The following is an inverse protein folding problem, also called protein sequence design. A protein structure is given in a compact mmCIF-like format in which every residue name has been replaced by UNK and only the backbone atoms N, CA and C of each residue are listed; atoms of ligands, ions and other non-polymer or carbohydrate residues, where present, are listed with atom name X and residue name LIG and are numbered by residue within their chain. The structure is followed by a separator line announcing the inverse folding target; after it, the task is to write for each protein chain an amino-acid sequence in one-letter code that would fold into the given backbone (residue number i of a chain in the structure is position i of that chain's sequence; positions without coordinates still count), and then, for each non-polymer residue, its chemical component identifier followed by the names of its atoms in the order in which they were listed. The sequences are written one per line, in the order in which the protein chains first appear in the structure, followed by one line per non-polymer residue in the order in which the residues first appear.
data_IF_230493121367
#
_entry.id   IF_230493121367
#
_cell.length_a   1.000
_cell.length_b   1.000
_cell.length_c   1.000
_cell.angle_alpha   90.00
_cell.angle_beta   90.00
_cell.angle_gamma   90.00
#
_symmetry.space_group_name_H-M   'P 1'
#
loop_
_entity.id
_entity.type
_entity.pdbx_description
1 polymer ?
#
# COMPACT_ATOMS: atom_id res chain seq x y z
N UNK A 1 15.09 2.65 10.45
CA UNK A 1 14.82 2.86 8.75
C UNK A 1 14.90 4.43 8.92
N UNK A 2 15.55 5.31 8.00
CA UNK A 2 15.01 6.76 8.37
C UNK A 2 14.98 7.24 6.63
N UNK A 3 14.18 8.06 6.11
CA UNK A 3 13.98 8.40 5.06
C UNK A 3 15.08 9.50 5.05
N UNK A 4 15.99 9.60 4.04
CA UNK A 4 16.98 11.09 3.79
C UNK A 4 16.27 12.21 2.73
N UNK A 5 15.84 11.46 1.84
CA UNK A 5 15.33 12.57 0.49
C UNK A 5 13.94 12.03 -0.10
N UNK A 6 13.03 13.16 -0.35
CA UNK A 6 11.45 13.07 -1.57
C UNK A 6 12.21 13.98 -2.18
N UNK A 7 11.64 13.22 -3.72
CA UNK A 7 11.56 13.56 -5.21
C UNK A 7 10.32 13.79 -5.22
N UNK A 8 9.49 14.35 -5.92
CA UNK A 8 8.53 14.40 -6.50
C UNK A 8 8.57 15.52 -7.38
N UNK A 9 7.56 15.18 -8.69
CA UNK A 9 7.49 15.72 -10.14
C UNK A 9 6.07 15.25 -10.59
N UNK A 10 5.29 16.62 -11.05
CA UNK A 10 4.31 16.41 -11.55
C UNK A 10 3.22 15.27 -10.36
N UNK A 11 3.46 16.02 -8.94
CA UNK A 11 2.57 14.66 -8.41
C UNK A 11 1.53 15.60 -7.54
N UNK A 12 0.67 15.53 -7.46
CA UNK A 12 -0.47 16.46 -6.92
C UNK A 12 -0.63 17.91 -7.18
N UNK A 13 -0.12 18.83 -6.32
CA UNK A 13 0.06 20.63 -6.37
C UNK A 13 1.67 20.32 -7.32
N UNK A 14 2.21 19.29 -6.69
CA UNK A 14 3.92 19.84 -6.84
C UNK A 14 4.21 19.89 -8.39
N UNK A 15 4.75 20.34 -9.07
CA UNK A 15 5.27 20.51 -10.06
C UNK A 15 6.80 19.57 -10.14
N UNK A 16 7.60 20.04 -9.12
CA UNK A 16 8.85 19.82 -8.84
C UNK A 16 9.31 20.24 -7.78
N UNK A 17 9.44 19.09 -6.55
CA UNK A 17 10.08 19.89 -5.45
C UNK A 17 11.01 18.62 -4.81
N UNK A 18 11.46 18.86 -3.88
CA UNK A 18 12.88 17.78 -3.09
C UNK A 18 12.94 18.38 -1.86
N UNK A 19 12.53 17.11 -0.72
CA UNK A 19 12.42 17.53 0.41
C UNK A 19 13.72 16.41 0.84
N UNK A 20 14.68 17.18 1.98
CA UNK A 20 15.30 16.64 2.63
C UNK A 20 14.99 16.19 4.24
N UNK A 21 15.64 15.49 4.71
CA UNK A 21 14.97 14.91 5.89
C UNK A 21 16.06 14.58 6.81
N UNK A 22 15.75 15.20 8.19
CA UNK A 22 16.92 14.98 8.97
C UNK A 22 16.32 13.69 10.36
N UNK A 23 17.01 13.05 11.08
CA UNK A 23 17.06 11.76 11.76
C UNK A 23 16.00 12.78 13.03
N UNK A 24 15.22 11.93 13.41
CA UNK A 24 14.17 12.41 14.20
C UNK A 24 12.84 12.56 13.86
N UNK A 25 12.50 13.94 14.41
CA UNK A 25 11.20 14.83 14.04
C UNK A 25 11.50 15.73 12.81
N UNK A 26 10.70 15.42 11.71
CA UNK A 26 10.53 16.74 11.00
C UNK A 26 8.82 17.07 10.51
N UNK A 27 9.01 18.53 10.85
CA UNK A 27 8.07 19.36 11.20
C UNK A 27 7.62 19.99 9.85
N UNK A 28 6.67 20.00 8.64
CA UNK A 28 6.53 20.41 7.39
C UNK A 28 5.38 21.16 7.58
N UNK A 29 5.69 22.44 8.08
CA UNK A 29 5.03 23.85 7.56
C UNK A 29 4.63 24.52 6.76
N UNK A 30 3.15 25.21 7.02
CA UNK A 30 2.91 26.16 5.50
C UNK A 30 1.35 26.50 5.65
N UNK A 31 0.77 26.91 4.75
CA UNK A 31 -0.66 27.44 5.04
C UNK A 31 -1.65 25.92 4.22
N UNK A 32 -2.72 26.25 4.57
CA UNK A 32 -3.52 24.94 4.11
C UNK A 32 -3.54 25.10 2.01
N UNK A 33 -3.58 23.92 2.20
CA UNK A 33 -3.71 23.72 0.38
C UNK A 33 -2.11 23.33 -0.19
N UNK A 34 -1.81 23.99 0.80
CA UNK A 34 0.63 23.93 -0.02
C UNK A 34 0.68 22.21 -0.37
N UNK A 35 0.17 21.92 0.03
CA UNK A 35 0.68 20.02 -0.38
C UNK A 35 1.38 19.41 0.75
N UNK A 36 1.11 19.98 1.85
CA UNK A 36 1.81 19.19 3.23
C UNK A 36 1.39 17.60 3.47
N UNK A 37 0.11 17.47 2.89
CA UNK A 37 -0.57 16.02 3.01
C UNK A 37 0.03 15.03 2.11
N UNK A 38 0.43 15.82 0.83
CA UNK A 38 0.63 14.96 -0.38
C UNK A 38 1.85 14.88 -0.66
N UNK A 39 2.95 15.51 0.51
CA UNK A 39 4.48 15.01 0.74
C UNK A 39 4.47 13.62 1.39
N UNK A 40 3.18 13.50 2.17
CA UNK A 40 3.36 12.48 3.35
C UNK A 40 2.79 11.59 2.50
N UNK A 41 1.37 11.67 1.66
CA UNK A 41 1.14 10.51 0.78
C UNK A 41 2.32 10.16 -0.25
N UNK A 42 3.26 10.74 -0.52
CA UNK A 42 4.15 10.42 -1.36
C UNK A 42 5.36 9.53 -0.03
N UNK A 43 5.51 9.88 0.28
CA UNK A 43 6.23 8.66 1.04
C UNK A 43 5.44 7.23 1.47
N UNK A 44 4.09 7.63 2.01
CA UNK A 44 3.61 6.42 1.73
C UNK A 44 3.49 4.93 0.69
N UNK A 45 3.32 6.22 -0.29
CA UNK A 45 3.66 5.87 -2.06
C UNK A 45 4.67 4.79 -2.02
N UNK A 46 5.44 5.54 -1.66
CA UNK A 46 7.25 4.64 -1.81
C UNK A 46 7.75 3.66 -1.05
N UNK A 47 6.84 3.54 0.28
CA UNK A 47 7.09 2.26 0.96
C UNK A 47 5.95 1.17 0.47
N UNK A 48 4.62 1.33 -0.03
CA UNK A 48 3.45 0.41 -0.40
C UNK A 48 2.77 0.21 -1.73
N UNK A 49 3.44 1.42 -2.43
CA UNK A 49 3.10 1.44 -4.27
C UNK A 49 1.45 1.41 -4.13
N UNK A 50 0.68 2.14 -2.89
CA UNK A 50 -0.55 2.66 -2.59
C UNK A 50 -1.00 3.85 -2.22
N UNK A 51 -1.31 4.39 -2.80
CA UNK A 51 -2.20 6.01 -1.99
C UNK A 51 -2.99 5.39 -0.42
N UNK A 52 -2.87 6.03 0.46
CA UNK A 52 -3.74 6.09 1.44
C UNK A 52 -5.76 6.67 1.00
N UNK A 53 -5.33 7.85 0.17
CA UNK A 53 -6.42 8.53 0.05
C UNK A 53 -7.32 8.46 -1.10
N UNK A 54 -6.43 7.57 -2.44
CA UNK A 54 -7.39 7.47 -3.54
C UNK A 54 -7.02 5.95 -4.32
N UNK A 55 -8.59 5.47 -4.52
CA UNK A 55 -8.30 4.27 -4.81
C UNK A 55 -7.71 3.88 -6.85
N UNK A 56 -7.41 4.97 -7.53
CA UNK A 56 -6.40 5.16 -8.86
C UNK A 56 -5.60 5.70 -8.89
N UNK A 57 -4.54 5.43 -9.07
CA UNK A 57 -3.19 5.26 -9.11
C UNK A 57 -3.22 6.77 -9.92
N UNK A 58 -4.18 6.75 -11.39
CA UNK A 58 -3.98 8.26 -12.11
C UNK A 58 -4.60 9.61 -11.27
N UNK A 59 -4.98 9.74 -10.38
CA UNK A 59 -5.60 10.47 -9.51
C UNK A 59 -4.25 11.49 -8.47
N UNK A 60 -3.11 10.54 -8.56
CA UNK A 60 -1.84 11.21 -8.01
C UNK A 60 -1.48 12.71 -9.15
N UNK A 61 -1.35 12.28 -10.39
CA UNK A 61 -1.08 12.88 -11.01
C UNK A 61 -1.27 14.81 -11.01
N UNK A 62 -0.37 15.19 -11.29
CA UNK A 62 -0.84 16.70 -11.28
C UNK A 62 -1.51 16.95 -12.33
N UNK A 63 -2.76 18.00 -12.39
CA UNK A 63 -3.83 18.11 -13.06
C UNK A 63 -3.62 18.62 -14.68
N UNK A 64 -3.81 18.18 -15.84
CA UNK A 64 -3.06 18.97 -17.12
C UNK A 64 -1.70 18.04 -17.19
N UNK A 65 -0.92 16.90 -16.79
CA UNK A 65 0.45 16.14 -17.15
C UNK A 65 -0.14 14.95 -17.10
N UNK A 66 0.44 13.91 -18.16
CA UNK A 66 0.66 12.82 -18.42
C UNK A 66 1.17 11.97 -17.44
N UNK A 67 2.03 12.30 -16.72
CA UNK A 67 2.75 11.38 -15.50
C UNK A 67 2.90 12.24 -14.44
N UNK A 68 3.03 11.50 -12.98
CA UNK A 68 3.91 12.01 -11.94
C UNK A 68 4.93 10.63 -11.59
N UNK A 69 6.18 11.54 -10.80
CA UNK A 69 7.07 10.56 -10.65
C UNK A 69 6.96 10.91 -9.03
N UNK A 70 7.71 10.22 -8.07
CA UNK A 70 7.82 9.93 -6.66
C UNK A 70 9.13 9.41 -6.71
N UNK A 71 10.62 9.63 -5.97
CA UNK A 71 11.48 9.29 -5.29
C UNK A 71 11.91 9.50 -4.21
N UNK A 72 12.93 8.42 -3.57
CA UNK A 72 12.92 8.67 -2.20
C UNK A 72 14.49 7.95 -1.97
N UNK A 73 15.10 8.03 -1.02
CA UNK A 73 16.32 7.37 -0.17
C UNK A 73 16.07 7.36 1.06
N UNK A 74 16.21 5.98 1.48
CA UNK A 74 16.10 5.40 2.94
C UNK A 74 17.50 5.10 3.51
N UNK A 75 18.03 5.09 4.36
CA UNK A 75 18.55 4.30 5.33
C UNK A 75 18.13 3.52 6.11
N UNK A 76 18.87 2.08 6.17
CA UNK A 76 18.28 1.62 7.19
C UNK A 76 19.92 0.57 7.96
N UNK A 77 19.32 -0.24 8.83
CA UNK A 77 20.96 -0.46 9.60
C UNK A 77 21.91 -1.79 8.73
N UNK A 78 21.15 -1.87 7.24
CA UNK A 78 21.22 -2.86 6.37
C UNK A 78 21.90 -1.84 5.23
N UNK A 79 22.18 -0.93 5.03
CA UNK A 79 22.50 -0.24 4.21
C UNK A 79 21.56 0.80 3.16
N UNK A 80 21.74 1.75 2.42
CA UNK A 80 21.00 2.49 1.53
C UNK A 80 20.03 2.25 0.43
N UNK A 81 18.86 2.27 0.81
CA UNK A 81 18.03 2.31 -0.41
C UNK A 81 16.81 2.96 -1.32
N UNK A 82 17.26 3.29 -2.71
CA UNK A 82 16.49 4.08 -3.41
C UNK A 82 15.37 3.53 -4.26
N UNK A 83 14.25 3.85 -4.00
CA UNK A 83 12.96 3.44 -4.55
C UNK A 83 12.46 4.48 -5.63
N UNK A 84 11.62 4.42 -6.57
CA UNK A 84 11.36 5.27 -7.08
C UNK A 84 9.78 4.44 -7.90
N UNK A 85 8.27 5.55 -8.11
CA UNK A 85 7.57 5.13 -8.35
C UNK A 85 7.12 6.09 -9.92
N UNK A 86 6.75 5.65 -10.70
CA UNK A 86 5.91 6.76 -11.93
C UNK A 86 4.49 6.33 -12.65
N UNK A 87 3.77 6.94 -12.16
CA UNK A 87 2.41 7.21 -12.40
C UNK A 87 1.91 7.34 -13.77
N UNK A 88 1.41 6.76 -14.99
CA UNK A 88 0.88 6.86 -15.79
C UNK A 88 -0.54 7.23 -16.26
N UNK A 89 -0.82 8.25 -16.87
CA UNK A 89 -2.67 8.65 -17.26
C UNK A 89 -3.61 7.70 -17.57
N UNK A 90 -2.09 6.52 -18.36
CA UNK A 90 -3.09 5.34 -19.15
C UNK A 90 -3.26 4.28 -17.81
N UNK A 91 -3.24 4.51 -16.45
CA UNK A 91 -3.32 3.85 -15.10
C UNK A 91 -2.06 2.93 -15.06
N UNK A 92 -1.22 3.02 -15.80
CA UNK A 92 0.42 1.75 -15.93
C UNK A 92 1.15 2.53 -14.93
N UNK A 93 2.24 1.88 -14.17
CA UNK A 93 2.67 2.04 -12.80
C UNK A 93 4.19 1.44 -13.55
N UNK A 94 5.13 2.12 -13.08
CA UNK A 94 6.54 1.86 -13.26
C UNK A 94 7.14 1.75 -11.58
N UNK A 95 8.15 0.78 -11.52
CA UNK A 95 8.55 0.57 -9.99
C UNK A 95 9.81 0.51 -10.30
N UNK A 96 10.87 1.24 -9.55
CA UNK A 96 12.31 0.71 -9.48
C UNK A 96 12.84 0.89 -7.99
N UNK A 97 13.74 -0.55 -7.26
CA UNK A 97 14.45 -0.60 -6.66
C UNK A 97 16.06 -0.67 -6.87
N UNK A 98 16.74 0.36 -5.96
CA UNK A 98 17.92 0.83 -6.46
C UNK A 98 18.52 0.56 -7.73
N UNK A 99 17.60 1.33 -8.67
CA UNK A 99 17.59 1.46 -10.07
C UNK A 99 17.04 0.76 -11.20
N UNK A 100 17.19 -0.66 -10.22
CA UNK A 100 16.19 -1.99 -10.84
C UNK A 100 14.70 -2.33 -11.01
N UNK A 101 14.61 -1.91 -12.30
CA UNK A 101 13.19 -1.92 -12.23
C UNK A 101 12.30 -3.11 -11.86
N UNK A 102 11.53 -2.77 -11.10
CA UNK A 102 11.01 -4.19 -10.58
C UNK A 102 9.33 -4.80 -11.36
N UNK A 103 8.92 -5.63 -11.55
CA UNK A 103 7.74 -5.91 -12.17
C UNK A 103 6.35 -6.21 -11.11
N UNK A 104 6.61 -6.23 -10.05
CA UNK A 104 5.25 -6.30 -8.81
C UNK A 104 5.66 -5.69 -7.64
N UNK A 105 4.60 -4.80 -7.25
CA UNK A 105 4.36 -4.20 -6.28
C UNK A 105 4.67 -5.18 -5.01
N UNK A 106 5.07 -6.08 -4.60
CA UNK A 106 5.65 -7.34 -3.74
C UNK A 106 6.92 -7.07 -3.78
N UNK A 107 8.00 -6.72 -4.84
CA UNK A 107 9.11 -6.64 -4.83
C UNK A 107 9.60 -4.96 -4.11
N UNK A 108 8.25 -4.32 -4.34
CA UNK A 108 8.76 -2.88 -3.49
C UNK A 108 8.88 -2.93 -1.96
N UNK A 109 7.76 -3.40 -1.23
CA UNK A 109 7.36 -4.06 -0.18
C UNK A 109 8.82 -4.34 0.76
N UNK A 110 8.52 -3.95 1.75
CA UNK A 110 9.90 -4.49 2.96
C UNK A 110 11.19 -3.76 2.17
N UNK A 111 11.32 -2.85 1.46
CA UNK A 111 12.30 -1.84 1.26
C UNK A 111 12.18 -0.45 2.20
N UNK A 112 11.23 0.19 2.38
CA UNK A 112 10.91 1.10 3.47
C UNK A 112 9.44 0.29 4.06
N UNK A 113 9.43 0.94 5.39
CA UNK A 113 8.13 0.94 6.50
C UNK A 113 8.11 1.90 6.31
N UNK A 114 6.58 2.50 6.41
CA UNK A 114 5.71 3.46 6.59
C UNK A 114 4.35 3.10 7.15
N UNK A 115 4.08 3.78 8.32
CA UNK A 115 2.82 4.19 8.78
C UNK A 115 2.53 5.42 8.49
N UNK A 116 0.74 5.80 7.84
CA UNK A 116 0.65 6.98 7.59
C UNK A 116 -0.92 6.99 8.45
N UNK A 117 -0.51 7.97 9.32
CA UNK A 117 -2.16 8.61 10.10
C UNK A 117 -2.64 9.88 9.56
N UNK A 118 -3.68 10.33 9.37
CA UNK A 118 -4.58 11.29 8.92
C UNK A 118 -5.93 11.36 10.13
N UNK A 119 -6.16 12.18 10.24
CA UNK A 119 -7.51 12.36 11.26
C UNK A 119 -8.82 11.91 10.46
N UNK A 120 -8.91 10.94 8.89
CA UNK A 120 -9.61 10.27 8.56
C UNK A 120 -9.45 9.21 8.94
N UNK A 121 -8.30 8.66 9.69
CA UNK A 121 -7.62 7.18 9.78
C UNK A 121 -8.61 6.55 11.04
N UNK A 122 -9.57 7.86 11.84
CA UNK A 122 -10.28 7.69 13.36
C UNK A 122 -11.49 6.90 12.68
N UNK A 123 -12.03 7.02 11.51
CA UNK A 123 -12.98 5.89 10.55
C UNK A 123 -12.23 4.55 10.76
N UNK A 124 -11.22 3.92 11.04
CA UNK A 124 -10.73 2.61 11.62
C UNK A 124 -11.66 2.34 12.81
N UNK A 125 -12.10 3.23 13.66
CA UNK A 125 -13.03 3.11 14.57
C UNK A 125 -14.49 2.96 14.44
N UNK A 126 -14.52 3.70 13.38
CA UNK A 126 -15.96 4.33 13.36
C UNK A 126 -16.88 3.43 12.33
N UNK A 127 -15.98 3.29 11.48
CA UNK A 127 -16.87 3.17 10.11
C UNK A 127 -16.35 1.19 9.96
N UNK A 128 -16.09 0.83 8.67
CA UNK A 128 -16.56 -0.78 7.84
C UNK A 128 -15.74 -1.70 8.92
N UNK A 129 -16.01 -2.91 9.04
CA UNK A 129 -14.86 -3.82 9.09
C UNK A 129 -13.88 -3.65 8.03
N UNK A 130 -14.52 -3.37 6.47
CA UNK A 130 -13.39 -3.17 5.48
C UNK A 130 -11.85 -2.39 5.46
N UNK A 131 -12.59 -0.77 5.98
CA UNK A 131 -11.38 -0.25 6.62
C UNK A 131 -10.38 -0.91 7.62
N UNK A 132 -10.69 -1.62 8.50
CA UNK A 132 -9.95 -2.09 9.60
C UNK A 132 -9.14 -3.38 8.49
N UNK A 133 -9.60 -4.27 7.92
CA UNK A 133 -8.74 -5.15 7.14
C UNK A 133 -7.89 -4.61 6.64
N UNK A 134 -8.16 -3.26 5.59
CA UNK A 134 -7.47 -2.70 4.62
C UNK A 134 -5.98 -2.38 5.50
N UNK A 135 -6.08 -2.10 6.46
CA UNK A 135 -4.78 -1.72 7.92
C UNK A 135 -3.99 -2.40 7.82
N UNK A 136 -4.83 -3.56 8.29
CA UNK A 136 -4.34 -5.01 8.63
C UNK A 136 -3.19 -5.41 7.39
N UNK A 137 -4.25 -5.43 6.66
CA UNK A 137 -3.58 -5.94 5.30
C UNK A 137 -2.27 -5.14 4.54
N UNK A 138 -2.18 -4.15 4.83
CA UNK A 138 -1.27 -3.14 4.45
C UNK A 138 0.20 -2.96 5.38
N UNK A 139 -0.02 -3.14 6.72
CA UNK A 139 0.92 -3.08 7.54
C UNK A 139 1.60 -4.83 7.33
N UNK A 140 0.76 -5.85 7.46
CA UNK A 140 1.23 -7.03 7.05
C UNK A 140 2.03 -7.51 5.50
N UNK A 141 1.19 -6.71 4.88
CA UNK A 141 2.19 -6.60 3.89
C UNK A 141 3.25 -6.06 2.89
N UNK A 142 3.66 -5.07 4.18
CA UNK A 142 5.23 -4.44 4.41
C UNK A 142 5.94 -5.63 5.00
N UNK A 143 5.26 -6.15 6.13
CA UNK A 143 6.59 -6.88 7.00
C UNK A 143 6.88 -8.51 6.30
N UNK A 144 5.63 -8.94 5.66
CA UNK A 144 5.62 -10.41 5.29
C UNK A 144 5.30 -10.34 3.65
N UNK A 145 6.20 -10.55 2.69
CA UNK A 145 5.90 -10.71 1.29
C UNK A 145 5.15 -12.02 1.22
N UNK A 146 5.28 -12.81 1.78
CA UNK A 146 4.10 -14.31 2.21
C UNK A 146 3.14 -13.98 1.83
N UNK A 147 2.82 -13.21 3.11
CA UNK A 147 1.45 -12.73 3.05
C UNK A 147 0.98 -11.30 2.23
N UNK A 148 1.48 -10.66 1.63
CA UNK A 148 1.69 -10.13 0.80
C UNK A 148 0.34 -11.05 -0.61
N UNK A 149 1.42 -11.85 -1.28
CA UNK A 149 1.36 -13.66 -2.08
C UNK A 149 -0.19 -13.49 -1.90
N UNK A 150 -0.18 -13.94 -0.84
CA UNK A 150 -1.49 -14.90 -0.34
C UNK A 150 -2.76 -14.13 -0.76
N UNK A 151 -2.65 -12.52 0.23
CA UNK A 151 -3.62 -11.94 0.26
C UNK A 151 -4.20 -11.61 -1.45
N UNK A 152 -3.08 -11.44 -2.32
CA UNK A 152 -2.92 -10.68 -3.88
C UNK A 152 -4.03 -11.84 -4.43
N UNK A 153 -3.65 -13.15 -4.08
CA UNK A 153 -4.40 -14.74 -4.82
C UNK A 153 -5.59 -14.62 -4.33
N UNK A 154 -5.64 -14.50 -2.62
CA UNK A 154 -7.13 -14.65 -2.02
C UNK A 154 -8.09 -13.49 -2.79
N UNK A 155 -7.67 -12.58 -3.03
CA UNK A 155 -8.45 -11.39 -3.68
C UNK A 155 -8.97 -11.70 -4.97
N UNK A 156 -8.22 -11.99 -6.49
CA UNK A 156 -8.16 -12.45 -7.25
C UNK A 156 -9.40 -14.50 -7.39
N UNK A 157 -9.13 -14.87 -6.65
CA UNK A 157 -9.84 -16.19 -6.24
C UNK A 157 -11.20 -15.88 -5.70
N UNK A 158 -11.67 -15.06 -5.04
CA UNK A 158 -12.92 -14.18 -4.69
C UNK A 158 -13.64 -13.87 -6.05
N UNK A 159 -12.54 -13.18 -6.62
CA UNK A 159 -13.49 -12.51 -7.93
C UNK A 159 -13.59 -13.49 -9.26
N UNK A 160 -12.75 -14.26 -9.17
CA UNK A 160 -12.85 -15.09 -10.31
C UNK A 160 -13.66 -16.10 -9.98
N UNK A 161 -14.48 -16.59 -8.66
CA UNK A 161 -15.26 -17.49 -7.61
C UNK A 161 -16.55 -16.68 -7.98
N UNK A 162 -16.69 -15.43 -7.38
CA UNK A 162 -18.16 -14.92 -7.89
C UNK A 162 -18.45 -14.74 -9.62
N UNK A 163 -17.54 -14.35 -10.27
CA UNK A 163 -18.44 -14.16 -11.44
C UNK A 163 -18.46 -15.62 -12.21
N UNK A 164 -17.68 -16.94 -11.51
CA UNK A 164 -18.55 -18.39 -12.00
C UNK A 164 -19.93 -18.52 -11.42
N UNK A 165 -20.09 -18.34 -10.22
CA UNK A 165 -21.16 -18.30 -9.61
C UNK A 165 -22.55 -17.18 -10.39
N UNK A 166 -22.24 -16.44 -11.33
CA UNK A 166 -23.25 -15.66 -12.34
C UNK A 166 -23.59 -16.32 -13.45
N UNK A 167 -22.56 -17.22 -13.54
CA UNK A 167 -22.80 -18.02 -14.97
C UNK A 167 -24.37 -18.69 -14.85
N UNK A 168 -25.06 -18.78 -16.02
CA UNK A 168 -26.20 -19.56 -16.13
C UNK A 168 -26.37 -21.32 -16.45
N UNK A 169 -24.93 -21.34 -16.88
CA UNK A 169 -24.46 -23.03 -16.33
C UNK A 169 -24.05 -23.61 -15.45
N UNK A 170 -25.27 -24.14 -15.08
CA UNK A 170 -25.04 -24.85 -13.52
C UNK A 170 -24.23 -26.02 -13.57
N UNK A 171 -23.68 -27.20 -14.89
CA UNK A 171 -23.04 -28.13 -14.69
C UNK A 171 -21.31 -27.34 -15.41
N UNK A 172 -21.41 -26.60 -15.55
CA UNK A 172 -20.10 -25.78 -15.29
C UNK A 172 -19.75 -25.51 -13.94
N UNK A 173 -20.70 -24.91 -13.22
CA UNK A 173 -20.58 -24.45 -12.04
C UNK A 173 -19.93 -25.22 -10.99
N UNK A 174 -20.92 -26.32 -11.14
CA UNK A 174 -20.40 -27.82 -10.48
C UNK A 174 -18.99 -28.60 -10.48
N UNK A 175 -18.60 -28.19 -11.68
CA UNK A 175 -17.61 -29.06 -11.98
C UNK A 175 -16.21 -28.47 -11.56
N UNK A 176 -16.45 -26.74 -11.99
CA UNK A 176 -15.39 -25.79 -11.42
C UNK A 176 -15.17 -24.75 -10.45
N UNK A 177 -16.43 -24.91 -9.36
CA UNK A 177 -16.95 -24.77 -7.83
C UNK A 177 -15.32 -25.20 -6.82
N UNK A 178 -15.12 -26.64 -7.27
CA UNK A 178 -14.56 -27.15 -5.89
C UNK A 178 -12.70 -26.88 -6.20
N UNK A 179 -12.49 -26.20 -7.54
CA UNK A 179 -11.03 -26.04 -7.42
C UNK A 179 -11.23 -24.76 -7.00
N UNK A 180 -11.84 -23.92 -7.63
CA UNK A 180 -11.73 -23.00 -6.45
C UNK A 180 -11.97 -22.49 -5.20
N UNK A 181 -13.15 -23.65 -4.53
CA UNK A 181 -13.08 -23.11 -2.84
C UNK A 181 -11.63 -24.36 -2.41
N UNK A 182 -11.01 -24.77 -2.95
CA UNK A 182 -9.82 -25.20 -2.23
C UNK A 182 -8.91 -24.53 -1.92
N UNK A 183 -8.49 -23.88 -3.79
CA UNK A 183 -7.40 -22.67 -3.96
C UNK A 183 -7.83 -21.50 -2.72
N UNK A 184 -8.70 -21.51 -2.61
CA UNK A 184 -9.71 -20.11 -1.45
C UNK A 184 -9.50 -20.33 -0.42
N UNK A 185 -9.57 -21.59 0.38
CA UNK A 185 -9.34 -21.97 1.44
C UNK A 185 -8.25 -21.73 1.89
N UNK A 186 -7.05 -22.36 1.27
CA UNK A 186 -5.73 -22.34 1.61
C UNK A 186 -5.18 -21.02 1.49
N UNK A 187 -5.43 -19.97 0.55
CA UNK A 187 -5.04 -18.52 0.68
C UNK A 187 -5.56 -18.14 2.07
N UNK A 188 -6.84 -18.54 2.23
CA UNK A 188 -7.98 -17.96 3.19
C UNK A 188 -6.93 -17.88 4.51
N UNK A 189 -6.69 -19.06 4.70
CA UNK A 189 -5.94 -19.65 5.68
C UNK A 189 -4.95 -18.66 6.17
N UNK A 190 -3.75 -18.60 5.74
CA UNK A 190 -2.78 -17.79 5.68
C UNK A 190 -3.03 -16.24 5.67
N UNK A 191 -4.64 -15.86 5.47
CA UNK A 191 -4.93 -14.21 5.43
C UNK A 191 -5.14 -14.44 6.75
N UNK A 192 -6.32 -15.20 6.96
CA UNK A 192 -6.55 -14.83 8.59
C UNK A 192 -5.89 -15.66 9.78
N UNK A 193 -4.59 -16.16 9.42
CA UNK A 193 -3.94 -16.67 10.52
C UNK A 193 -3.33 -15.13 10.98
N UNK A 194 -2.56 -14.72 9.78
CA UNK A 194 -1.82 -13.81 9.76
C UNK A 194 -2.39 -12.34 10.48
N UNK A 195 -3.80 -12.29 10.28
CA UNK A 195 -4.39 -11.41 10.86
C UNK A 195 -4.35 -11.58 12.50
N UNK A 196 -4.38 -12.82 12.45
CA UNK A 196 -4.74 -12.96 13.97
C UNK A 196 -3.78 -12.67 14.85
N UNK A 197 -2.34 -12.92 14.24
CA UNK A 197 -1.32 -12.92 15.02
C UNK A 197 -0.83 -11.34 14.91
N UNK A 198 -1.46 -10.68 14.07
CA UNK A 198 -1.39 -9.08 14.18
C UNK A 198 -1.84 -8.73 15.22
N UNK A 199 -3.57 -8.81 15.21
CA UNK A 199 -3.87 -8.50 16.59
C UNK A 199 -3.62 -8.83 17.51
N UNK A 200 -3.18 -10.19 17.78
CA UNK A 200 -2.43 -10.48 19.15
C UNK A 200 -0.95 -9.82 19.51
N UNK A 201 -0.20 -9.76 18.71
CA UNK A 201 0.80 -8.76 19.12
C UNK A 201 0.72 -7.61 18.71
N UNK A 202 -0.31 -6.79 18.00
CA UNK A 202 -0.77 -5.63 18.49
C UNK A 202 -1.61 -4.81 19.60
N UNK A 203 -2.56 -5.54 19.79
CA UNK A 203 -3.26 -5.55 21.33
C UNK A 203 -2.63 -4.64 22.33
N UNK A 204 -1.61 -5.82 22.94
CA UNK A 204 -1.07 -5.30 24.31
C UNK A 204 0.05 -3.74 23.87
N UNK A 205 0.33 -3.55 22.72
CA UNK A 205 1.13 -2.71 22.55
C UNK A 205 -0.27 -1.31 22.24
N UNK A 206 -1.06 -1.62 22.18
CA UNK A 206 -2.24 -0.27 21.69
C UNK A 206 -2.80 -0.56 23.29
N UNK A 207 -2.93 -1.23 24.10
CA UNK A 207 -3.55 -0.93 25.56
C UNK A 207 -2.50 -0.43 26.05
N UNK A 208 -0.89 -0.66 26.35
CA UNK A 208 -0.12 -0.18 26.91
C UNK A 208 0.01 1.72 26.80
N UNK A 209 -0.10 2.05 25.09
CA UNK A 209 -0.23 3.31 24.85
C UNK A 209 -1.15 4.18 25.27
N UNK A 210 -2.47 3.66 25.74
CA UNK A 210 -3.61 4.02 26.16
C UNK A 210 -3.48 4.57 27.87
N UNK A 211 -2.91 3.67 28.47
CA UNK A 211 -2.58 3.63 29.98
C UNK A 211 -1.59 4.58 30.29
#
# INVERSE_FOLDING_TARGET
MQLESLTLKNFRNYASEKFNYGAGVNVITGGNAQGKTNSAEAVFLLATGFSPRVKKDKQVIRYGESEAEISGQAISAYGSVKTSLTFFADGKKKISVNEAEVKRVGDLLGNIYAVFFNPGELKLIQESPEDRRRFMDIALSQLNRRYFYSLSKYKKIIVQRNNLLKESDKELILDTLPVWDEQLADYAADVIEGRNEFCSKLAPKAKAAHE
#
